data_IF_192046916116
#
_entry.id   IF_192046916116
#
_cell.length_a   1.000
_cell.length_b   1.000
_cell.length_c   1.000
_cell.angle_alpha   90.00
_cell.angle_beta   90.00
_cell.angle_gamma   90.00
#
_symmetry.space_group_name_H-M   'P 1'
#
loop_
_entity.id
_entity.type
_entity.pdbx_description
1 polymer ?
#
# COMPACT_ATOMS: atom_id res chain seq x y z
N UNK A 1 59.91 -15.35 13.46
CA UNK A 1 59.26 -14.40 12.68
C UNK A 1 58.06 -14.89 12.50
N UNK A 2 56.99 -14.33 14.01
CA UNK A 2 55.53 -15.05 13.94
C UNK A 2 55.01 -14.04 13.35
N UNK A 3 54.21 -14.73 12.44
CA UNK A 3 53.04 -14.66 11.15
C UNK A 3 51.52 -14.40 12.23
N UNK A 4 51.40 -12.86 12.70
CA UNK A 4 49.83 -12.68 13.14
C UNK A 4 48.66 -13.24 12.17
N UNK A 5 47.86 -14.26 12.18
CA UNK A 5 46.84 -14.13 11.41
C UNK A 5 46.38 -13.33 12.19
N UNK A 6 46.10 -12.00 11.34
CA UNK A 6 44.58 -10.85 11.05
C UNK A 6 43.30 -11.76 11.15
N UNK A 7 42.45 -12.32 11.81
CA UNK A 7 41.42 -12.54 11.90
C UNK A 7 40.56 -11.49 11.47
N UNK A 8 39.88 -11.76 10.35
CA UNK A 8 38.68 -10.62 10.10
C UNK A 8 37.24 -11.10 10.26
N UNK A 9 36.73 -10.21 10.58
CA UNK A 9 35.71 -10.91 12.01
C UNK A 9 34.37 -11.00 11.24
N UNK A 10 34.53 -11.76 9.96
CA UNK A 10 33.49 -11.87 9.33
C UNK A 10 33.73 -13.35 8.89
N UNK A 11 32.92 -14.38 9.10
CA UNK A 11 32.67 -16.28 8.62
C UNK A 11 32.13 -17.08 7.54
N UNK A 12 31.33 -15.52 6.98
CA UNK A 12 30.43 -15.62 5.74
C UNK A 12 29.48 -14.68 5.61
N UNK A 13 28.75 -15.01 4.59
CA UNK A 13 27.25 -13.82 3.85
C UNK A 13 26.28 -14.79 3.79
N UNK A 14 24.98 -14.34 4.04
CA UNK A 14 23.95 -14.84 3.01
C UNK A 14 23.68 -14.05 2.33
N UNK A 15 23.04 -13.97 1.28
CA UNK A 15 22.38 -13.55 0.08
C UNK A 15 21.01 -13.71 -0.16
N UNK A 16 20.11 -13.01 -0.18
CA UNK A 16 18.53 -13.44 -0.17
C UNK A 16 18.37 -12.77 -1.71
N UNK A 17 18.51 -13.46 -3.12
CA UNK A 17 17.82 -12.49 -4.22
C UNK A 17 16.75 -11.50 -4.42
N UNK A 18 16.76 -10.54 -4.88
CA UNK A 18 16.14 -9.40 -4.75
C UNK A 18 14.70 -9.67 -4.99
N UNK A 19 14.44 -10.53 -6.32
CA UNK A 19 13.04 -11.12 -7.02
C UNK A 19 12.75 -12.48 -6.14
N UNK A 20 13.37 -13.08 -5.71
CA UNK A 20 12.92 -14.03 -4.52
C UNK A 20 12.18 -13.13 -3.06
N UNK A 21 12.61 -11.99 -2.06
CA UNK A 21 12.39 -11.21 -1.45
C UNK A 21 10.66 -10.33 -2.07
N UNK A 22 11.27 -10.46 -3.46
CA UNK A 22 10.28 -9.29 -3.99
C UNK A 22 8.98 -10.16 -3.86
N UNK A 23 9.09 -11.18 -4.70
CA UNK A 23 7.91 -12.35 -4.74
C UNK A 23 7.09 -12.79 -3.53
N UNK A 24 7.97 -13.32 -2.66
CA UNK A 24 7.45 -13.46 -1.17
C UNK A 24 6.42 -11.83 -0.59
N UNK A 25 6.74 -10.89 -0.98
CA UNK A 25 6.29 -9.77 -0.67
C UNK A 25 4.77 -9.64 -1.55
N UNK A 26 4.84 -10.00 -2.81
CA UNK A 26 3.88 -10.10 -3.44
C UNK A 26 2.87 -10.60 -3.27
N UNK A 27 2.97 -12.21 -2.71
CA UNK A 27 2.61 -13.54 -2.15
C UNK A 27 1.79 -12.70 -0.72
N UNK A 28 2.75 -12.41 0.22
CA UNK A 28 2.23 -11.90 1.37
C UNK A 28 1.00 -10.74 1.25
N UNK A 29 0.70 -10.29 0.15
CA UNK A 29 0.11 -8.78 -0.16
C UNK A 29 -1.45 -9.37 -1.36
N UNK A 30 -1.11 -10.62 -1.25
CA UNK A 30 -2.30 -11.17 -2.55
C UNK A 30 -3.64 -11.19 -1.97
N UNK A 31 -4.23 -11.34 -0.76
CA UNK A 31 -5.90 -11.34 -0.16
C UNK A 31 -5.67 -9.72 0.14
N UNK A 32 -4.82 -8.79 0.46
CA UNK A 32 -4.73 -7.52 0.63
C UNK A 32 -4.89 -6.83 -0.23
N UNK A 33 -4.43 -6.19 -1.36
CA UNK A 33 -4.84 -5.69 -2.25
C UNK A 33 -5.87 -5.32 -3.11
N UNK A 34 -6.59 -6.55 -2.77
CA UNK A 34 -7.97 -6.63 -3.85
C UNK A 34 -9.11 -6.19 -3.01
N UNK A 35 -8.73 -6.14 -1.43
CA UNK A 35 -9.64 -5.68 -0.93
C UNK A 35 -9.50 -4.05 -0.57
N UNK A 36 -8.21 -3.35 -1.07
CA UNK A 36 -8.14 -1.87 -1.46
C UNK A 36 -8.80 -1.50 -3.03
N UNK A 37 -8.50 -1.88 -3.63
CA UNK A 37 -8.71 -1.80 -4.90
C UNK A 37 -10.71 -1.89 -5.20
N UNK A 38 -10.93 -0.69 -4.90
CA UNK A 38 -12.67 -0.55 -5.12
C UNK A 38 -12.64 -0.46 -5.92
N UNK A 39 -14.42 -1.16 -6.51
CA UNK A 39 -14.94 -0.75 -7.62
C UNK A 39 -16.31 -0.13 -7.07
N UNK A 40 -16.69 1.18 -7.79
CA UNK A 40 -17.70 1.88 -7.69
C UNK A 40 -18.50 2.05 -8.80
N UNK A 41 -19.73 2.53 -8.29
CA UNK A 41 -20.86 2.75 -9.29
C UNK A 41 -21.59 3.59 -9.04
N UNK A 42 -22.14 4.62 -9.57
CA UNK A 42 -22.91 5.86 -9.48
C UNK A 42 -23.90 5.28 -10.22
N UNK A 43 -25.25 5.90 -9.62
CA UNK A 43 -26.60 6.33 -10.26
C UNK A 43 -27.26 7.06 -10.31
N UNK A 44 -28.07 7.91 -11.17
CA UNK A 44 -28.43 8.77 -10.95
C UNK A 44 -29.86 8.75 -11.74
N UNK A 45 -31.10 8.60 -11.09
CA UNK A 45 -32.33 7.99 -11.94
C UNK A 45 -33.37 9.35 -11.58
N UNK A 46 -34.03 9.53 -12.48
CA UNK A 46 -34.67 10.53 -13.19
C UNK A 46 -36.09 10.51 -12.65
N UNK A 47 -36.30 11.13 -11.85
CA UNK A 47 -38.16 11.13 -11.21
C UNK A 47 -38.52 11.94 -11.38
N UNK A 48 -39.41 12.08 -12.79
CA UNK A 48 -40.24 13.74 -13.02
C UNK A 48 -39.13 14.32 -13.65
N UNK A 49 -39.00 15.60 -12.87
CA UNK A 49 -38.20 16.50 -12.90
C UNK A 49 -37.05 16.66 -11.96
N UNK A 50 -36.83 15.45 -11.06
CA UNK A 50 -35.64 15.65 -10.10
C UNK A 50 -34.82 14.27 -10.73
N UNK A 51 -33.55 14.36 -9.33
CA UNK A 51 -32.56 12.96 -10.23
C UNK A 51 -32.34 12.73 -8.57
N UNK A 52 -32.78 11.41 -8.36
CA UNK A 52 -32.47 10.52 -7.09
C UNK A 52 -30.53 9.59 -7.46
N UNK A 53 -29.75 9.58 -6.56
CA UNK A 53 -28.84 9.81 -6.66
C UNK A 53 -28.18 8.11 -5.53
N UNK A 54 -27.76 7.11 -6.04
CA UNK A 54 -27.40 6.69 -5.53
C UNK A 54 -26.12 5.78 -5.73
N UNK A 55 -24.86 5.19 -4.98
CA UNK A 55 -23.82 4.45 -5.01
C UNK A 55 -24.04 3.69 -4.27
N UNK A 56 -22.80 2.14 -5.38
CA UNK A 56 -22.29 1.22 -4.44
C UNK A 56 -20.77 1.13 -5.08
N UNK A 57 -20.43 0.60 -3.75
CA UNK A 57 -19.00 0.38 -3.49
C UNK A 57 -18.99 -0.89 -3.17
N UNK A 58 -17.78 -1.52 -3.91
CA UNK A 58 -17.48 -3.02 -3.09
C UNK A 58 -15.73 -3.42 -3.70
N UNK A 59 -15.22 -4.19 -2.61
CA UNK A 59 -13.85 -4.48 -3.09
C UNK A 59 -13.85 -5.87 -4.23
N UNK A 60 -12.44 -5.88 -4.90
CA UNK A 60 -12.20 -6.94 -5.66
C UNK A 60 -11.44 -6.26 -6.89
N UNK A 61 -11.42 -5.25 -7.12
CA UNK A 61 -10.36 -5.06 -8.44
C UNK A 61 -9.19 -5.57 -8.50
N UNK A 62 -8.79 -5.46 -9.56
CA UNK A 62 -7.23 -6.36 -9.89
C UNK A 62 -6.49 -4.67 -10.11
N UNK A 63 -5.55 -4.64 -9.79
CA UNK A 63 -4.32 -3.59 -9.96
C UNK A 63 -3.69 -4.28 -11.07
N UNK A 64 -3.20 -3.38 -11.92
CA UNK A 64 -1.72 -3.50 -12.96
C UNK A 64 -0.85 -3.38 -11.99
N UNK A 65 -0.27 -4.72 -12.07
CA UNK A 65 1.00 -4.56 -11.30
C UNK A 65 2.02 -4.97 -12.41
N UNK A 66 3.43 -3.85 -11.92
CA UNK A 66 4.54 -3.74 -12.50
C UNK A 66 6.12 -3.93 -11.93
N UNK A 67 6.60 -4.77 -12.29
CA UNK A 67 8.20 -4.81 -11.54
C UNK A 67 9.09 -3.59 -12.32
N UNK A 68 9.87 -3.07 -11.37
CA UNK A 68 10.28 -1.81 -11.90
C UNK A 68 11.87 -2.26 -11.57
N UNK A 69 13.07 -1.49 -12.12
CA UNK A 69 13.82 -2.15 -12.05
C UNK A 69 14.75 -0.83 -10.75
N UNK A 70 15.89 -1.27 -9.95
CA UNK A 70 16.47 0.06 -9.11
C UNK A 70 15.23 -0.51 -7.67
N UNK A 71 15.66 0.70 -6.92
CA UNK A 71 14.88 0.78 -5.88
C UNK A 71 13.57 0.46 -5.07
N UNK A 72 12.60 1.08 -6.51
CA UNK A 72 11.22 0.43 -6.49
C UNK A 72 11.04 -0.98 -6.92
N UNK A 73 10.89 -2.22 -6.27
CA UNK A 73 10.91 -2.97 -6.88
C UNK A 73 9.72 -3.99 -7.44
N UNK A 74 8.68 -3.16 -7.06
CA UNK A 74 7.25 -3.19 -7.37
C UNK A 74 6.26 -2.44 -7.05
N UNK A 75 5.54 -1.91 -7.93
CA UNK A 75 3.96 -1.06 -7.97
C UNK A 75 3.10 -1.62 -8.25
N UNK A 76 1.80 -0.97 -7.82
CA UNK A 76 0.34 -1.73 -8.18
C UNK A 76 0.30 -0.03 -8.48
N UNK A 77 -0.63 -0.35 -9.38
CA UNK A 77 -1.29 0.99 -10.03
C UNK A 77 -3.01 0.32 -10.00
N UNK A 78 -3.88 0.74 -9.94
CA UNK A 78 -5.63 0.63 -9.73
C UNK A 78 -6.44 1.77 -10.21
N UNK A 79 -7.35 2.07 -11.25
CA UNK A 79 -8.63 3.03 -10.87
C UNK A 79 -9.72 2.74 -11.21
N UNK A 80 -10.81 3.06 -11.06
CA UNK A 80 -12.46 2.67 -11.84
C UNK A 80 -12.74 3.74 -11.42
N UNK A 81 -13.77 4.02 -12.41
CA UNK A 81 -14.55 5.35 -12.35
C UNK A 81 -15.95 4.67 -12.98
N UNK A 82 -16.87 5.13 -12.42
CA UNK A 82 -18.18 5.02 -12.85
C UNK A 82 -19.27 6.51 -12.83
N UNK A 83 -20.03 6.55 -14.10
CA UNK A 83 -20.54 8.39 -14.26
C UNK A 83 -22.16 7.80 -14.66
N UNK A 84 -23.08 8.60 -13.75
CA UNK A 84 -24.66 8.32 -14.62
C UNK A 84 -24.75 9.67 -14.18
N UNK A 85 -26.45 9.74 -15.34
CA UNK A 85 -26.56 11.58 -15.58
C UNK A 85 -28.05 10.72 -16.31
N UNK A 86 -29.26 11.86 -15.48
CA UNK A 86 -30.50 12.19 -15.57
C UNK A 86 -30.78 13.46 -16.57
N UNK A 87 -31.69 13.42 -17.26
CA UNK A 87 -32.07 14.44 -18.42
C UNK A 87 -31.52 14.56 -19.56
N UNK A 88 -31.81 15.28 -20.17
CA UNK A 88 -30.39 15.41 -21.61
C UNK A 88 -29.01 15.98 -21.63
N UNK A 89 -28.22 15.25 -21.96
CA UNK A 89 -26.76 15.62 -21.42
C UNK A 89 -26.60 16.34 -20.45
N UNK A 90 -27.39 15.09 -19.01
CA UNK A 90 -27.30 14.84 -17.58
C UNK A 90 -27.58 16.49 -16.83
N UNK A 91 -28.35 16.91 -17.58
CA UNK A 91 -28.78 18.54 -17.20
C UNK A 91 -29.93 18.56 -16.05
N UNK A 92 -30.24 17.20 -15.69
CA UNK A 92 -31.31 16.98 -14.29
C UNK A 92 -30.44 16.14 -13.54
N UNK A 93 -29.19 16.16 -13.72
CA UNK A 93 -28.64 15.26 -12.61
C UNK A 93 -27.32 14.68 -13.27
N UNK A 94 -26.22 14.99 -12.59
CA UNK A 94 -25.20 14.24 -13.19
C UNK A 94 -24.45 13.49 -11.86
N UNK A 95 -23.76 12.33 -11.84
CA UNK A 95 -23.10 11.58 -10.70
C UNK A 95 -22.15 10.84 -11.08
N UNK A 96 -20.88 11.33 -10.88
CA UNK A 96 -19.75 10.44 -10.99
C UNK A 96 -18.73 10.05 -9.83
N UNK A 97 -18.34 8.69 -9.69
CA UNK A 97 -17.55 8.44 -8.56
C UNK A 97 -16.58 7.37 -8.90
N UNK A 98 -15.29 7.91 -8.55
CA UNK A 98 -14.10 7.31 -9.05
C UNK A 98 -13.43 6.92 -7.65
N UNK A 99 -12.33 6.26 -8.34
CA UNK A 99 -11.34 5.67 -6.85
C UNK A 99 -10.08 5.42 -7.50
N UNK A 100 -8.72 5.57 -6.57
CA UNK A 100 -7.87 5.22 -7.45
C UNK A 100 -6.74 5.08 -6.02
N UNK A 101 -6.21 3.65 -6.34
CA UNK A 101 -5.22 3.02 -5.70
C UNK A 101 -3.95 2.90 -6.14
N UNK A 102 -2.97 3.54 -5.32
CA UNK A 102 -1.25 3.29 -5.83
C UNK A 102 -0.46 2.68 -5.19
N UNK A 103 -0.03 1.28 -4.65
CA UNK A 103 1.29 1.15 -3.64
C UNK A 103 2.58 0.52 -4.67
N UNK A 104 3.66 1.54 -3.77
CA UNK A 104 4.88 1.44 -4.21
C UNK A 104 6.10 0.95 -3.22
N UNK A 105 6.81 -0.28 -3.47
CA UNK A 105 7.34 -1.18 -2.69
C UNK A 105 8.50 -0.82 -2.73
N UNK A 106 9.70 -0.27 -1.89
CA UNK A 106 11.36 -0.07 -2.18
C UNK A 106 12.35 -0.64 -1.13
N UNK A 107 13.34 -1.33 -2.26
CA UNK A 107 14.25 -1.56 -1.02
C UNK A 107 14.87 -0.82 -0.70
N UNK A 108 15.79 0.40 0.36
CA UNK A 108 16.25 1.04 0.61
C UNK A 108 17.37 1.03 1.76
N UNK A 109 18.81 1.68 1.15
CA UNK A 109 19.44 1.58 2.32
C UNK A 109 19.74 3.19 2.52
N UNK A 110 19.24 3.40 4.12
CA UNK A 110 19.25 5.17 4.41
C UNK A 110 19.88 5.29 5.34
N UNK A 111 20.78 5.96 5.44
CA UNK A 111 21.05 6.73 6.67
C UNK A 111 21.90 5.49 7.61
N UNK A 112 22.23 4.26 6.61
CA UNK A 112 23.21 3.23 7.45
C UNK A 112 21.76 2.33 7.79
N UNK A 113 20.77 2.91 7.94
CA UNK A 113 19.30 1.82 8.26
C UNK A 113 19.01 0.89 6.61
N UNK A 114 18.73 -0.49 7.08
CA UNK A 114 18.30 -1.28 5.91
C UNK A 114 16.76 -1.28 5.82
N UNK A 115 16.08 -0.68 4.96
CA UNK A 115 14.88 -0.83 5.06
C UNK A 115 14.02 -1.17 3.80
N UNK A 116 12.95 -1.59 4.18
CA UNK A 116 11.34 -1.88 2.72
C UNK A 116 10.45 -1.06 3.04
N UNK A 117 10.27 0.25 2.10
CA UNK A 117 8.95 0.99 2.62
C UNK A 117 8.22 0.45 1.48
N UNK A 118 7.17 0.65 2.36
CA UNK A 118 5.57 0.36 1.62
C UNK A 118 5.03 1.57 1.29
N UNK A 119 4.77 2.15 0.40
CA UNK A 119 3.89 3.52 0.33
C UNK A 119 2.37 3.08 -0.69
N UNK A 120 1.33 3.36 0.29
CA UNK A 120 -0.23 2.95 0.06
C UNK A 120 -0.86 4.55 -0.18
N UNK A 121 -1.27 5.08 -1.56
CA UNK A 121 -2.30 6.33 -1.78
C UNK A 121 -3.50 5.64 -2.40
N UNK A 122 -4.94 5.97 -1.61
CA UNK A 122 -5.83 5.73 -1.88
C UNK A 122 -7.01 7.24 -2.09
N UNK A 123 -7.44 7.19 -2.91
CA UNK A 123 -8.44 8.17 -3.26
C UNK A 123 -9.77 7.80 -3.63
N UNK A 124 -10.80 7.95 -2.88
CA UNK A 124 -12.03 8.10 -3.20
C UNK A 124 -12.70 9.11 -3.54
N UNK A 125 -13.28 9.76 -4.85
CA UNK A 125 -13.64 11.41 -5.37
C UNK A 125 -15.49 11.33 -5.41
N UNK A 126 -15.81 12.51 -5.94
CA UNK A 126 -17.00 12.30 -6.61
C UNK A 126 -17.32 13.94 -6.93
N UNK A 127 -17.78 13.47 -8.07
CA UNK A 127 -18.77 14.92 -8.84
C UNK A 127 -20.20 14.68 -8.88
N UNK A 128 -20.91 15.56 -8.46
CA UNK A 128 -22.43 15.69 -8.32
C UNK A 128 -22.92 17.06 -8.87
N UNK A 129 -23.70 16.96 -9.56
CA UNK A 129 -25.00 18.00 -9.96
C UNK A 129 -26.12 17.79 -9.98
N UNK A 130 -27.24 18.33 -9.51
CA UNK A 130 -28.38 18.31 -9.99
C UNK A 130 -28.88 19.96 -10.30
N UNK A 131 -30.16 20.57 -11.09
CA UNK A 131 -30.40 21.64 -11.80
C UNK A 131 -29.43 22.84 -11.79
N UNK A 132 -28.95 23.91 -10.99
CA UNK A 132 -27.74 24.50 -10.47
C UNK A 132 -26.93 24.63 -9.32
N UNK A 133 -27.31 23.40 -8.86
CA UNK A 133 -26.29 23.05 -7.65
C UNK A 133 -25.09 21.91 -7.90
N UNK A 134 -24.14 22.33 -7.69
CA UNK A 134 -22.96 21.11 -8.32
C UNK A 134 -22.16 20.69 -6.73
N UNK A 135 -21.41 19.72 -6.24
CA UNK A 135 -20.50 19.43 -5.16
C UNK A 135 -19.06 18.71 -5.71
N UNK A 136 -18.01 18.73 -5.82
CA UNK A 136 -17.51 17.90 -6.24
C UNK A 136 -16.77 17.16 -4.76
N UNK A 137 -15.25 16.19 -4.79
CA UNK A 137 -14.53 16.64 -3.42
C UNK A 137 -13.58 14.74 -3.52
N UNK A 138 -12.78 15.11 -2.74
CA UNK A 138 -12.30 13.69 -2.31
C UNK A 138 -12.86 13.34 -0.65
N UNK A 139 -13.60 12.03 -1.05
CA UNK A 139 -13.88 11.59 -0.05
C UNK A 139 -12.94 10.79 0.86
N UNK A 140 -12.15 10.59 0.61
CA UNK A 140 -11.27 9.81 1.19
C UNK A 140 -9.41 10.29 -0.04
N UNK A 141 -8.85 10.72 0.70
CA UNK A 141 -7.58 11.00 0.24
C UNK A 141 -6.47 10.41 1.26
N UNK A 142 -6.25 9.22 1.31
CA UNK A 142 -4.96 8.60 2.33
C UNK A 142 -4.07 8.16 1.85
N UNK A 143 -3.16 8.33 2.66
CA UNK A 143 -1.79 7.43 2.49
C UNK A 143 -0.97 7.15 3.28
N UNK A 144 -0.90 6.23 3.26
CA UNK A 144 0.07 4.82 4.46
C UNK A 144 1.17 5.10 3.87
N UNK A 145 2.51 4.87 4.79
CA UNK A 145 3.76 4.67 4.45
C UNK A 145 4.42 3.86 5.74
N UNK A 146 4.49 2.30 5.20
CA UNK A 146 4.85 1.19 5.96
C UNK A 146 6.35 1.47 5.90
N UNK A 147 7.52 1.98 6.89
CA UNK A 147 8.75 1.68 6.93
C UNK A 147 9.27 0.02 7.97
N UNK A 148 9.49 -0.56 7.19
CA UNK A 148 10.28 -1.68 7.95
C UNK A 148 11.58 -1.40 8.05
N UNK A 149 12.14 -1.21 9.34
CA UNK A 149 13.59 -1.38 9.04
C UNK A 149 14.16 -2.71 9.72
N UNK A 150 15.27 -3.04 8.97
CA UNK A 150 15.50 -4.70 8.45
C UNK A 150 16.15 -4.21 10.29
N UNK A 151 16.75 -5.06 11.29
CA UNK A 151 17.51 -4.81 12.40
C UNK A 151 17.98 -6.50 12.65
N UNK A 152 19.25 -6.61 13.19
CA UNK A 152 19.68 -7.78 13.75
C UNK A 152 19.96 -7.60 15.08
N UNK A 153 18.72 -8.44 15.79
CA UNK A 153 19.25 -8.53 17.29
C UNK A 153 20.26 -8.69 17.82
N UNK A 154 20.02 -8.99 19.27
CA UNK A 154 21.53 -8.87 19.84
C UNK A 154 21.48 -10.20 20.35
N UNK A 155 20.75 -11.17 19.64
CA UNK A 155 20.86 -12.78 20.00
C UNK A 155 21.11 -13.19 18.36
N UNK A 156 21.37 -12.51 17.31
CA UNK A 156 21.97 -12.24 16.00
C UNK A 156 20.64 -12.92 15.35
N UNK A 157 19.60 -12.78 15.59
CA UNK A 157 18.20 -13.01 14.59
C UNK A 157 18.05 -11.53 13.88
N UNK A 158 18.04 -11.86 12.48
CA UNK A 158 17.06 -11.04 11.68
C UNK A 158 16.05 -10.40 12.12
N UNK A 159 15.27 -9.41 12.35
CA UNK A 159 14.24 -9.09 12.53
C UNK A 159 13.53 -7.42 11.41
N UNK A 160 12.29 -7.50 12.12
CA UNK A 160 11.90 -6.09 11.09
C UNK A 160 11.24 -5.63 12.13
N UNK A 161 11.27 -4.17 12.59
CA UNK A 161 10.36 -3.29 13.22
C UNK A 161 9.71 -2.45 12.01
N UNK A 162 8.48 -1.97 12.00
CA UNK A 162 7.41 -1.23 10.91
C UNK A 162 7.19 0.23 12.15
N UNK A 163 6.98 0.91 11.14
CA UNK A 163 6.76 2.13 11.68
C UNK A 163 5.94 3.09 10.75
N UNK A 164 4.38 2.66 10.59
CA UNK A 164 3.78 3.69 9.46
C UNK A 164 3.05 5.28 9.79
N UNK A 165 3.28 5.58 8.98
CA UNK A 165 2.91 7.05 8.64
C UNK A 165 1.85 6.79 7.89
N UNK A 166 1.10 7.61 8.67
CA UNK A 166 -0.76 8.12 7.84
C UNK A 166 -0.99 9.31 7.74
N UNK A 167 -0.98 9.45 6.43
CA UNK A 167 -1.25 11.28 6.17
C UNK A 167 -3.03 11.29 5.64
N UNK A 168 -4.11 12.06 5.98
CA UNK A 168 -5.69 12.25 5.39
C UNK A 168 -5.28 13.67 4.39
N UNK A 169 -5.90 14.03 3.77
CA UNK A 169 -5.60 14.84 2.74
C UNK A 169 -7.02 15.15 2.41
N UNK A 170 -8.36 14.16 3.05
CA UNK A 170 -9.69 14.27 2.44
C UNK A 170 -10.43 15.62 2.70
N UNK A 171 -10.92 16.13 1.31
CA UNK A 171 -11.73 17.55 1.46
C UNK A 171 -13.22 17.86 1.26
N UNK A 172 -13.62 16.27 1.12
CA UNK A 172 -15.43 16.68 1.37
C UNK A 172 -15.99 16.90 2.45
N UNK A 173 -16.73 18.41 2.10
CA UNK A 173 -17.40 18.68 2.91
C UNK A 173 -18.87 18.02 3.17
N UNK A 174 -19.09 17.20 4.41
CA UNK A 174 -20.28 16.25 4.60
C UNK A 174 -21.88 17.33 4.94
N UNK A 175 -21.96 18.50 4.94
CA UNK A 175 -23.22 19.07 5.01
C UNK A 175 -23.38 19.51 3.29
N UNK A 176 -22.96 19.52 2.12
CA UNK A 176 -23.18 19.84 1.12
C UNK A 176 -24.02 18.84 0.12
N UNK A 177 -23.80 17.75 0.76
CA UNK A 177 -24.00 16.24 -0.22
C UNK A 177 -25.52 16.22 0.53
N UNK A 178 -25.79 16.41 1.49
CA UNK A 178 -27.54 16.49 2.05
C UNK A 178 -28.38 16.41 1.16
N UNK A 179 -28.13 17.43 0.10
CA UNK A 179 -29.16 18.03 -1.00
C UNK A 179 -29.62 17.29 -1.90
N UNK A 180 -28.48 16.30 -2.28
CA UNK A 180 -28.27 14.96 -3.12
C UNK A 180 -28.58 13.68 -2.93
N UNK A 181 -29.10 13.34 -1.31
CA UNK A 181 -29.37 12.21 -1.78
C UNK A 181 -30.76 12.18 -0.85
N UNK A 182 -31.63 11.08 -0.64
CA UNK A 182 -32.49 10.86 0.20
C UNK A 182 -32.15 10.10 1.14
N UNK A 183 -30.52 9.73 1.72
CA UNK A 183 -30.21 9.26 2.75
C UNK A 183 -29.36 9.78 2.55
N UNK A 184 -28.88 11.47 2.99
CA UNK A 184 -26.96 11.62 3.08
C UNK A 184 -26.28 11.84 4.05
N UNK A 185 -27.39 11.69 5.20
CA UNK A 185 -26.31 11.02 6.65
C UNK A 185 -25.48 10.25 6.28
N UNK A 186 -25.79 9.16 5.73
CA UNK A 186 -24.78 7.99 5.01
C UNK A 186 -23.29 8.46 4.08
N UNK A 187 -23.99 8.86 3.01
CA UNK A 187 -22.73 8.69 2.18
C UNK A 187 -21.40 8.94 1.89
N UNK A 188 -20.88 10.08 3.01
CA UNK A 188 -19.57 10.27 2.42
C UNK A 188 -18.83 9.42 3.70
N UNK A 189 -19.79 9.10 5.07
CA UNK A 189 -19.57 8.10 6.22
C UNK A 189 -19.29 6.87 5.35
N UNK A 190 -20.08 6.40 4.50
CA UNK A 190 -19.69 5.23 3.91
C UNK A 190 -18.63 4.67 2.92
N UNK A 191 -18.41 6.49 2.41
CA UNK A 191 -17.16 6.10 0.97
C UNK A 191 -16.16 6.33 2.07
N UNK A 192 -15.75 6.88 3.64
CA UNK A 192 -14.85 6.72 4.31
C UNK A 192 -14.47 5.49 4.87
N UNK A 193 -16.05 5.30 5.38
CA UNK A 193 -15.94 3.22 6.01
C UNK A 193 -14.71 2.60 5.18
N UNK A 194 -14.77 2.71 3.46
CA UNK A 194 -14.51 2.28 2.30
C UNK A 194 -12.69 2.19 2.77
N UNK A 195 -12.45 3.80 2.92
CA UNK A 195 -11.07 4.30 2.91
C UNK A 195 -10.56 3.80 4.51
N UNK A 196 -11.24 3.60 4.97
CA UNK A 196 -10.75 2.60 6.71
C UNK A 196 -10.26 0.88 6.34
N UNK A 197 -10.21 1.10 5.21
CA UNK A 197 -10.20 -0.56 4.44
C UNK A 197 -8.64 -0.49 4.38
N UNK A 198 -7.75 0.59 3.90
CA UNK A 198 -6.40 0.97 3.82
C UNK A 198 -5.89 0.82 5.29
N UNK A 199 -4.46 0.07 5.43
CA UNK A 199 -4.54 -0.36 6.92
C UNK A 199 -2.82 -0.07 6.37
N UNK A 200 -2.14 -0.30 7.42
CA UNK A 200 -0.68 -0.62 7.37
C UNK A 200 -0.68 -2.22 6.71
N UNK A 201 0.22 -2.86 5.97
CA UNK A 201 0.53 -4.09 5.38
C UNK A 201 0.58 -4.69 6.20
N UNK A 202 1.30 -4.76 7.60
CA UNK A 202 1.67 -5.55 8.67
C UNK A 202 2.90 -7.08 7.98
N UNK A 203 3.19 -6.67 7.43
CA UNK A 203 4.25 -7.76 6.59
C UNK A 203 5.07 -8.23 7.94
N UNK A 204 4.68 -9.67 7.98
CA UNK A 204 5.64 -10.40 8.77
C UNK A 204 6.99 -10.74 7.66
N UNK A 205 7.68 -10.29 7.15
CA UNK A 205 8.96 -10.77 6.80
C UNK A 205 9.62 -11.77 7.61
N UNK A 206 9.51 -13.02 6.60
CA UNK A 206 10.23 -14.52 7.89
C UNK A 206 11.63 -14.00 7.15
N UNK A 207 12.28 -13.29 8.00
CA UNK A 207 13.56 -13.20 8.46
C UNK A 207 14.32 -14.01 8.85
N UNK A 208 13.70 -14.57 9.95
CA UNK A 208 14.30 -16.03 10.29
C UNK A 208 13.57 -17.11 10.20
N UNK A 209 13.89 -18.09 9.20
CA UNK A 209 14.08 -19.10 9.12
C UNK A 209 15.06 -19.88 10.22
N UNK A 210 14.89 -20.42 11.09
CA UNK A 210 15.94 -20.18 12.23
C UNK A 210 16.84 -21.71 11.37
N UNK A 211 16.85 -21.80 10.71
CA UNK A 211 17.60 -22.49 10.86
C UNK A 211 19.54 -22.10 10.97
N UNK A 212 19.76 -22.85 11.97
CA UNK A 212 21.07 -22.69 12.66
C UNK A 212 22.23 -23.07 11.44
N UNK A 213 22.51 -22.14 10.54
CA UNK A 213 23.45 -22.45 9.62
C UNK A 213 24.65 -22.72 10.00
N UNK A 214 24.40 -23.95 9.87
CA UNK A 214 25.62 -24.76 10.25
C UNK A 214 26.44 -25.56 9.04
N UNK A 215 27.24 -24.08 8.94
CA UNK A 215 28.46 -23.90 8.50
C UNK A 215 29.22 -25.66 8.56
N UNK A 216 30.20 -25.84 7.26
CA UNK A 216 31.06 -27.30 8.12
C UNK A 216 31.91 -26.78 8.47
N UNK A 217 31.69 -27.55 9.93
CA UNK A 217 32.74 -27.12 10.96
C UNK A 217 31.85 -26.74 12.41
N UNK A 218 31.00 -27.00 12.50
CA UNK A 218 30.35 -26.96 13.80
C UNK A 218 29.70 -25.84 14.65
N UNK A 219 30.04 -24.55 14.02
CA UNK A 219 29.84 -23.76 14.65
C UNK A 219 28.48 -23.20 14.42
N UNK A 220 27.30 -22.74 15.28
CA UNK A 220 26.19 -21.60 15.31
C UNK A 220 26.35 -20.61 14.99
N UNK A 221 26.63 -20.17 13.41
CA UNK A 221 26.75 -18.64 13.24
C UNK A 221 25.58 -17.55 13.52
N UNK A 222 26.02 -16.37 14.00
CA UNK A 222 25.18 -15.74 14.41
C UNK A 222 24.43 -14.31 13.30
N UNK A 223 24.18 -13.38 12.85
CA UNK A 223 23.87 -12.01 11.88
C UNK A 223 24.49 -11.47 12.51
N UNK A 224 25.40 -10.50 12.08
CA UNK A 224 26.02 -9.41 12.84
C UNK A 224 25.88 -8.19 11.96
N UNK A 225 24.90 -7.93 10.77
CA UNK A 225 24.49 -6.82 9.52
C UNK A 225 23.85 -7.41 8.43
N UNK A 226 23.13 -6.26 8.35
CA UNK A 226 21.78 -6.76 7.11
C UNK A 226 21.99 -5.09 6.27
N UNK A 227 22.05 -5.14 5.35
CA UNK A 227 22.56 -4.17 3.77
C UNK A 227 21.82 -4.86 2.89
N UNK A 228 20.94 -4.19 1.82
CA UNK A 228 20.45 -4.29 0.41
C UNK A 228 22.30 -4.12 -0.22
N UNK A 229 22.66 -4.86 -1.56
CA UNK A 229 23.91 -4.55 -2.07
C UNK A 229 23.17 -3.84 -3.47
N UNK A 230 24.16 -3.46 -4.37
CA UNK A 230 23.83 -2.64 -5.41
C UNK A 230 22.98 -3.19 -6.38
N UNK A 231 22.96 -4.97 -6.30
CA UNK A 231 21.19 -5.32 -7.05
C UNK A 231 20.17 -5.30 -6.24
N UNK A 232 20.21 -4.29 -5.34
CA UNK A 232 19.18 -5.02 -4.51
C UNK A 232 19.20 -6.03 -3.33
N UNK A 233 20.24 -7.28 -3.52
CA UNK A 233 20.22 -8.17 -2.81
C UNK A 233 20.43 -8.17 -1.69
N UNK A 234 19.10 -8.62 -0.35
CA UNK A 234 19.47 -8.47 1.25
C UNK A 234 20.37 -9.51 1.08
N UNK A 235 21.96 -8.90 2.09
CA UNK A 235 22.65 -9.39 2.28
C UNK A 235 22.84 -8.93 3.84
N UNK A 236 23.02 -10.65 4.81
CA UNK A 236 23.29 -10.41 5.77
C UNK A 236 24.74 -11.27 5.78
N UNK A 237 25.83 -10.52 6.90
CA UNK A 237 26.99 -10.99 7.14
C UNK A 237 26.88 -11.68 8.55
N UNK A 238 27.87 -12.71 8.56
CA UNK A 238 27.27 -14.04 9.87
C UNK A 238 28.52 -14.25 10.34
N UNK A 239 29.11 -14.29 11.94
CA UNK A 239 30.36 -14.38 12.48
C UNK A 239 29.53 -15.73 13.44
#
# INVERSE_FOLDING_TARGET
>A
MATSLIWNNQNGALAINRDNLRDFINQSLQNYIPSVCLQVEARCEQEGFSCSMSSNVRPGGQPNLTEVAGETVLSYSYSNQNHDGAGINDNLGLFTLGTTYNMDIQFTNTNGSTTIVISQHLVINYDMGMFQTATSGNAVDKTIVDTYTLTVDASGILGASVDPVITDNSTAPDDLIQNFFTDSDGFIRELRRWGDALQSTALSVPLSNTAAYSFPGGQTSTFKSVQFSDNQDLVASVA
#
